data_IF_844870552654
#
_entry.id   IF_844870552654
#
_cell.length_a   1.000
_cell.length_b   1.000
_cell.length_c   1.000
_cell.angle_alpha   90.00
_cell.angle_beta   90.00
_cell.angle_gamma   90.00
#
_symmetry.space_group_name_H-M   'P 1'
#
loop_
_entity.id
_entity.type
_entity.pdbx_description
1 polymer ?
#
# COMPACT_ATOMS: atom_id res chain seq x y z
N UNK A 1 7.38 0.12 -3.31
CA UNK A 1 6.88 1.52 -3.62
C UNK A 1 6.84 2.01 -5.09
N UNK A 2 7.03 1.24 -5.91
CA UNK A 2 7.50 1.87 -7.25
C UNK A 2 6.01 2.47 -7.87
N UNK A 3 4.93 2.32 -7.73
CA UNK A 3 3.75 2.25 -8.65
C UNK A 3 3.16 3.90 -7.65
N UNK A 4 3.77 3.83 -6.41
CA UNK A 4 3.11 4.83 -5.34
C UNK A 4 4.05 6.10 -5.80
N UNK A 5 4.82 5.94 -5.68
CA UNK A 5 6.43 7.10 -6.12
C UNK A 5 6.20 7.63 -7.26
N UNK A 6 5.37 6.64 -8.25
CA UNK A 6 5.22 7.19 -9.62
C UNK A 6 4.03 8.25 -10.07
N UNK A 7 3.22 7.95 -9.29
CA UNK A 7 1.69 8.28 -8.98
C UNK A 7 2.02 9.87 -8.03
N UNK A 8 2.89 9.83 -7.12
CA UNK A 8 3.05 11.03 -6.12
C UNK A 8 3.61 12.15 -7.07
N UNK A 9 4.72 11.84 -8.29
CA UNK A 9 4.95 12.49 -8.80
C UNK A 9 4.24 12.92 -10.06
N UNK A 10 3.47 12.24 -10.85
CA UNK A 10 2.35 12.48 -11.61
C UNK A 10 1.15 13.33 -10.73
N UNK A 11 0.70 12.96 -9.49
CA UNK A 11 0.23 14.04 -9.03
C UNK A 11 0.43 15.58 -8.96
N UNK A 12 1.92 15.56 -8.47
CA UNK A 12 2.69 17.05 -8.66
C UNK A 12 3.05 17.77 -10.45
N UNK A 13 3.16 17.31 -11.40
CA UNK A 13 2.83 17.35 -12.41
C UNK A 13 1.83 18.11 -13.48
N UNK A 14 0.44 17.26 -12.90
CA UNK A 14 -1.03 17.41 -13.91
C UNK A 14 -1.68 18.64 -13.02
N UNK A 15 -1.41 18.50 -11.78
CA UNK A 15 -1.93 19.77 -10.64
C UNK A 15 -2.93 20.91 -11.67
N UNK A 16 -2.06 21.67 -12.05
CA UNK A 16 -1.97 22.73 -12.62
C UNK A 16 -2.66 22.87 -13.36
N UNK A 17 -3.03 21.76 -14.44
CA UNK A 17 -4.14 21.51 -15.05
C UNK A 17 -5.22 20.94 -14.93
N UNK A 18 -5.84 21.03 -13.21
CA UNK A 18 -6.70 20.64 -12.67
C UNK A 18 -7.59 19.16 -12.48
N UNK A 19 -6.19 18.38 -12.93
CA UNK A 19 -6.07 17.07 -13.07
C UNK A 19 -5.67 16.24 -11.47
N UNK A 20 -6.73 15.39 -11.13
CA UNK A 20 -6.60 14.91 -9.91
C UNK A 20 -6.17 13.51 -9.90
N UNK A 21 -4.95 13.00 -8.85
CA UNK A 21 -4.82 11.64 -8.77
C UNK A 21 -4.89 11.62 -7.54
N UNK A 22 -5.46 10.06 -7.74
CA UNK A 22 -5.46 9.10 -6.27
C UNK A 22 -4.85 7.98 -6.13
N UNK A 23 -4.21 7.40 -5.35
CA UNK A 23 -3.82 5.83 -4.62
C UNK A 23 -4.62 5.56 -3.88
N UNK A 24 -5.27 4.20 -3.70
CA UNK A 24 -5.93 3.32 -3.54
C UNK A 24 -5.14 2.20 -2.93
N UNK A 25 -5.37 2.17 -1.15
CA UNK A 25 -4.53 1.34 -0.67
C UNK A 25 -5.50 0.10 -0.49
N UNK A 26 -5.93 -0.79 -0.68
CA UNK A 26 -7.02 -1.72 -0.65
C UNK A 26 -6.35 -3.02 0.57
N UNK A 27 -6.70 -3.16 1.81
CA UNK A 27 -6.28 -4.32 2.45
C UNK A 27 -6.96 -5.72 1.92
N UNK A 28 -6.91 -6.82 2.62
CA UNK A 28 -7.53 -8.14 1.62
C UNK A 28 -8.86 -8.10 1.42
N UNK A 29 -9.53 -7.93 0.35
CA UNK A 29 -10.45 -8.12 -0.37
C UNK A 29 -10.70 -9.66 -0.83
N UNK A 30 -12.11 -10.25 -0.27
CA UNK A 30 -12.52 -11.16 -1.28
C UNK A 30 -12.95 -11.14 -3.06
N UNK A 31 -11.78 -11.45 -3.45
CA UNK A 31 -11.52 -11.24 -5.18
C UNK A 31 -10.86 -12.92 -5.24
N UNK A 32 -10.79 -12.78 -6.61
CA UNK A 32 -9.72 -14.11 -7.37
C UNK A 32 -8.24 -13.70 -6.80
N UNK A 33 -8.08 -12.70 -6.58
CA UNK A 33 -6.43 -12.31 -6.19
C UNK A 33 -5.71 -13.44 -5.44
N UNK A 34 -6.11 -13.75 -4.35
CA UNK A 34 -5.58 -14.92 -4.28
C UNK A 34 -5.64 -16.56 -4.52
N UNK A 35 -6.65 -16.64 -5.47
CA UNK A 35 -7.09 -17.81 -5.68
C UNK A 35 -6.28 -18.69 -7.06
N UNK A 36 -5.95 -19.60 -7.48
CA UNK A 36 -5.75 -19.69 -8.58
C UNK A 36 -5.85 -19.52 -9.94
N UNK A 37 -4.78 -19.35 -10.72
CA UNK A 37 -4.81 -18.38 -11.96
C UNK A 37 -4.73 -17.21 -12.33
N UNK A 38 -4.81 -16.38 -10.64
CA UNK A 38 -4.13 -15.05 -10.06
C UNK A 38 -2.80 -15.21 -9.51
N UNK A 39 -2.71 -15.88 -8.33
CA UNK A 39 -1.69 -15.67 -7.76
C UNK A 39 -0.63 -16.73 -8.34
N UNK A 40 0.53 -15.97 -9.03
CA UNK A 40 1.91 -16.80 -9.32
C UNK A 40 2.78 -17.22 -8.16
N UNK A 41 3.03 -18.59 -8.07
CA UNK A 41 3.91 -18.89 -7.12
C UNK A 41 5.25 -19.10 -7.74
N UNK A 42 6.15 -19.42 -7.00
CA UNK A 42 7.79 -19.89 -7.30
C UNK A 42 7.68 -21.32 -8.16
N UNK A 43 8.34 -22.02 -8.77
CA UNK A 43 8.36 -23.05 -9.40
C UNK A 43 8.73 -24.07 -8.43
N UNK A 44 10.17 -23.50 -7.51
CA UNK A 44 10.58 -24.31 -6.97
C UNK A 44 11.09 -23.36 -5.60
N UNK A 45 10.52 -23.96 -4.06
CA UNK A 45 10.65 -24.01 -3.01
C UNK A 45 12.27 -24.44 -2.66
N UNK A 46 12.82 -23.59 -1.71
CA UNK A 46 14.41 -24.01 -0.82
C UNK A 46 13.55 -24.17 0.41
N UNK A 47 14.52 -24.80 1.01
CA UNK A 47 14.33 -24.76 2.46
C UNK A 47 15.40 -23.62 3.76
N UNK A 48 15.69 -22.77 2.71
CA UNK A 48 16.42 -21.44 3.42
C UNK A 48 15.35 -20.34 3.62
N UNK A 49 13.61 -20.73 2.87
CA UNK A 49 12.89 -19.84 3.07
C UNK A 49 11.51 -20.02 3.93
N UNK A 50 11.74 -20.70 5.05
CA UNK A 50 10.52 -21.03 5.30
C UNK A 50 9.48 -20.29 6.20
N UNK A 51 10.12 -18.90 6.40
CA UNK A 51 8.82 -17.92 6.43
C UNK A 51 8.18 -17.23 4.96
N UNK A 52 8.86 -17.50 3.66
CA UNK A 52 8.02 -17.61 3.15
C UNK A 52 7.11 -18.17 2.51
N UNK A 53 7.69 -20.20 2.89
CA UNK A 53 6.20 -20.85 2.56
C UNK A 53 5.14 -20.96 3.86
N UNK A 54 5.55 -20.59 5.35
CA UNK A 54 4.09 -19.75 6.05
C UNK A 54 3.54 -18.79 5.61
N UNK A 55 4.12 -17.74 4.99
CA UNK A 55 3.23 -16.90 4.22
C UNK A 55 2.45 -17.66 3.18
N UNK A 56 2.94 -18.17 2.07
CA UNK A 56 2.28 -18.83 0.75
C UNK A 56 1.06 -19.13 1.29
N UNK A 57 1.70 -20.60 2.46
CA UNK A 57 0.23 -21.35 3.15
C UNK A 57 -0.94 -20.23 3.48
N UNK A 58 -0.62 -18.97 4.29
CA UNK A 58 -1.62 -18.50 5.19
C UNK A 58 -1.99 -18.11 4.18
N UNK A 59 -1.52 -17.57 2.70
CA UNK A 59 -2.42 -16.49 1.97
C UNK A 59 -3.34 -17.87 0.87
N UNK A 60 -2.94 -18.70 0.46
CA UNK A 60 -3.51 -19.77 0.04
C UNK A 60 -4.64 -20.16 1.22
N UNK A 61 -5.03 -20.30 2.24
CA UNK A 61 -5.97 -20.48 2.92
C UNK A 61 -6.92 -19.29 2.92
N UNK A 62 -6.40 -18.24 3.03
CA UNK A 62 -7.40 -17.21 3.10
C UNK A 62 -8.70 -16.87 2.29
N UNK A 63 -8.55 -17.07 1.06
CA UNK A 63 -9.96 -16.87 0.24
C UNK A 63 -11.14 -17.32 1.00
N UNK A 64 -12.11 -16.65 1.18
CA UNK A 64 -13.46 -16.61 1.40
C UNK A 64 -13.38 -16.18 2.73
N UNK A 65 -12.26 -15.76 3.78
CA UNK A 65 -12.15 -15.06 4.74
C UNK A 65 -11.94 -14.08 4.66
N UNK A 66 -11.44 -13.14 3.80
CA UNK A 66 -10.87 -11.99 3.71
C UNK A 66 -12.23 -11.21 4.09
N UNK A 67 -11.52 -9.71 5.09
CA UNK A 67 -12.07 -8.72 5.56
C UNK A 67 -12.93 -7.85 4.69
N UNK A 68 -12.54 -7.50 3.45
CA UNK A 68 -12.92 -6.36 2.73
C UNK A 68 -14.15 -7.42 1.65
N UNK A 69 -14.89 -6.39 1.46
CA UNK A 69 -16.17 -6.96 0.63
C UNK A 69 -15.96 -6.16 -0.68
N UNK A 70 -15.47 -6.50 -1.88
CA UNK A 70 -15.20 -5.80 -3.10
C UNK A 70 -16.42 -4.81 -3.74
N UNK A 71 -17.93 -5.12 -3.06
CA UNK A 71 -19.01 -4.11 -4.00
C UNK A 71 -18.67 -2.78 -2.91
N UNK A 72 -18.31 -2.70 -1.88
CA UNK A 72 -18.01 -1.73 -1.46
C UNK A 72 -16.69 -1.13 -1.86
N UNK A 73 -15.79 -1.60 -2.11
CA UNK A 73 -14.40 -1.48 -2.56
C UNK A 73 -14.64 -0.48 -3.72
N UNK A 74 -15.47 -1.13 -4.67
CA UNK A 74 -15.79 -0.30 -5.93
C UNK A 74 -16.45 0.93 -5.52
N UNK A 75 -17.87 1.28 -4.90
CA UNK A 75 -18.72 1.98 -4.42
C UNK A 75 -17.43 3.25 -4.18
N UNK A 76 -16.45 3.06 -2.75
CA UNK A 76 -15.44 3.99 -2.33
C UNK A 76 -14.85 3.97 -3.36
N UNK A 77 -14.40 3.33 -3.88
CA UNK A 77 -13.42 3.92 -5.39
C UNK A 77 -13.93 5.02 -6.14
N UNK A 78 -15.83 4.98 -6.45
CA UNK A 78 -16.24 5.63 -7.07
C UNK A 78 -16.47 7.07 -6.27
N UNK A 79 -16.44 6.97 -5.25
CA UNK A 79 -16.76 7.73 -3.96
C UNK A 79 -15.35 8.73 -4.11
N UNK A 80 -14.31 8.30 -4.12
CA UNK A 80 -12.74 9.15 -4.37
C UNK A 80 -13.00 9.72 -5.51
N UNK A 81 -13.19 9.01 -7.11
CA UNK A 81 -12.95 9.59 -8.04
C UNK A 81 -13.52 11.36 -8.14
N UNK A 82 -15.38 10.73 -7.64
CA UNK A 82 -16.47 11.72 -7.54
C UNK A 82 -15.97 13.37 -6.78
N UNK A 83 -15.49 12.54 -5.06
CA UNK A 83 -15.21 13.93 -4.26
C UNK A 83 -14.70 15.66 -5.05
N UNK A 84 -14.81 16.41 -4.70
CA UNK A 84 -13.76 17.74 -4.83
C UNK A 84 -12.26 17.69 -4.49
N UNK A 85 -11.87 17.24 -2.98
CA UNK A 85 -11.18 17.04 -2.58
C UNK A 85 -10.81 15.67 -1.38
N UNK A 86 -9.54 16.04 -0.95
CA UNK A 86 -8.95 14.74 -0.31
C UNK A 86 -7.80 14.10 -0.33
N UNK A 87 -7.10 13.56 0.39
CA UNK A 87 -6.11 12.58 0.60
C UNK A 87 -5.60 12.04 -0.49
N UNK A 88 -3.87 12.72 -0.84
CA UNK A 88 -3.28 11.71 -1.91
C UNK A 88 -3.75 9.96 -2.07
N UNK A 89 -3.55 9.38 -1.12
CA UNK A 89 -3.48 8.25 -0.44
C UNK A 89 -4.66 8.07 0.06
N UNK A 90 -5.56 6.97 -0.39
CA UNK A 90 -6.53 6.61 0.71
C UNK A 90 -7.07 4.71 0.57
N UNK A 91 -6.67 4.78 2.01
CA UNK A 91 -6.93 3.29 2.32
C UNK A 91 -8.29 2.71 2.19
N UNK A 92 -8.28 0.94 2.23
CA UNK A 92 -9.80 0.85 1.78
C UNK A 92 -9.56 -0.86 2.86
N UNK A 93 -10.31 -0.51 3.86
CA UNK A 93 -10.14 -1.96 4.64
C UNK A 93 -9.46 -1.33 6.31
N UNK A 94 -10.12 -2.01 7.25
CA UNK A 94 -9.39 -1.28 8.71
C UNK A 94 -7.75 -2.26 8.51
N UNK A 95 -7.55 -3.21 8.24
CA UNK A 95 -6.20 -3.96 8.01
C UNK A 95 -5.32 -2.95 7.23
N UNK A 96 -5.52 -2.26 6.25
CA UNK A 96 -5.13 -1.80 5.14
C UNK A 96 -4.62 -0.60 5.93
N UNK A 97 -5.96 0.23 6.82
CA UNK A 97 -5.53 1.49 7.86
C UNK A 97 -4.74 0.93 8.85
N UNK A 98 -4.47 0.16 9.54
CA UNK A 98 -3.87 -0.28 10.53
C UNK A 98 -2.03 -0.28 10.42
N UNK A 99 -1.84 -0.80 8.77
CA UNK A 99 -0.65 -1.48 8.60
C UNK A 99 0.20 0.10 7.79
N UNK A 100 -0.77 0.89 7.52
CA UNK A 100 -0.23 2.48 7.18
C UNK A 100 -0.27 2.78 8.28
N UNK A 101 -0.60 3.26 9.23
CA UNK A 101 -0.73 3.65 10.60
C UNK A 101 0.77 3.34 10.96
N UNK A 102 0.71 1.63 11.05
CA UNK A 102 2.43 1.20 11.59
C UNK A 102 3.54 1.35 10.90
N UNK A 103 3.15 1.33 9.84
CA UNK A 103 4.41 2.40 8.66
C UNK A 103 4.71 3.56 8.53
N UNK A 104 3.81 4.18 9.20
CA UNK A 104 4.14 5.82 9.09
C UNK A 104 4.93 6.04 10.74
N UNK A 105 4.56 5.52 11.93
CA UNK A 105 4.60 5.41 13.07
C UNK A 105 6.45 5.36 12.97
N UNK A 106 7.04 3.83 12.39
CA UNK A 106 8.30 2.90 12.25
C UNK A 106 8.82 4.32 11.24
N UNK A 107 8.23 4.78 10.06
CA UNK A 107 9.16 5.94 9.16
C UNK A 107 9.42 7.52 9.90
N UNK A 108 8.43 7.53 10.62
CA UNK A 108 9.02 8.75 11.71
C UNK A 108 9.78 8.42 12.38
N UNK A 109 10.01 7.12 13.02
CA UNK A 109 11.26 7.37 14.13
C UNK A 109 12.54 6.85 13.28
N UNK A 110 12.39 6.25 12.13
CA UNK A 110 13.56 6.50 11.71
C UNK A 110 14.08 7.88 11.04
N UNK A 111 13.56 8.72 10.63
CA UNK A 111 13.37 9.92 10.64
C UNK A 111 14.26 10.75 11.67
N UNK A 112 13.60 10.42 12.83
CA UNK A 112 14.13 10.92 14.15
C UNK A 112 15.54 10.03 14.89
N UNK A 113 15.51 9.08 14.25
CA UNK A 113 16.80 8.36 14.60
C UNK A 113 18.31 8.89 14.02
N UNK A 114 17.39 9.42 12.41
CA UNK A 114 18.70 9.90 11.36
C UNK A 114 19.13 11.26 11.33
N UNK A 115 18.38 11.88 12.77
CA UNK A 115 18.17 13.31 12.40
C UNK A 115 19.20 14.20 12.76
N UNK A 116 20.36 13.81 13.32
CA UNK A 116 21.26 14.82 13.88
C UNK A 116 22.94 14.13 12.94
N UNK A 117 22.64 13.16 12.27
CA UNK A 117 23.70 12.50 11.53
C UNK A 117 23.54 13.22 10.33
N UNK A 118 21.83 13.49 9.86
CA UNK A 118 21.97 14.25 8.62
C UNK A 118 22.27 16.04 8.73
N UNK A 119 21.94 16.52 9.86
CA UNK A 119 22.41 18.11 10.74
C UNK A 119 23.88 18.29 10.26
N UNK A 120 24.45 16.70 10.18
CA UNK A 120 25.94 17.09 10.26
C UNK A 120 26.51 16.83 8.92
N UNK A 121 25.96 17.36 7.75
CA UNK A 121 26.29 17.21 6.78
C UNK A 121 25.93 18.84 6.00
N UNK A 122 25.62 19.40 6.68
CA UNK A 122 24.78 20.67 6.35
C UNK A 122 26.19 21.35 6.10
N UNK A 123 26.14 22.63 4.67
CA UNK A 123 27.20 23.44 4.67
C UNK A 123 27.46 24.21 5.93
N UNK A 124 28.81 24.82 6.59
CA UNK A 124 28.44 25.61 7.75
C UNK A 124 28.16 27.03 6.85
N UNK A 125 27.29 28.08 6.92
CA UNK A 125 26.96 29.17 6.54
C UNK A 125 28.00 30.39 6.98
#
# INVERSE_FOLDING_TARGET
HAVEGLTESLAGEVAEHGIRVSILEPGYFDTDFLREGSLALAGTELAAYPGVHTMIAAHQAMPGTQLGDPAKAAEAIVAVATRADGPLRQQLGSDSSGMAGDRAAALAAEVDAGRELAKSTDRAR
#
